data_IF_049517254763
#
_entry.id   IF_049517254763
#
_cell.length_a   1.000
_cell.length_b   1.000
_cell.length_c   1.000
_cell.angle_alpha   90.00
_cell.angle_beta   90.00
_cell.angle_gamma   90.00
#
_symmetry.space_group_name_H-M   'P 1'
#
loop_
_entity.id
_entity.type
_entity.pdbx_description
1 polymer ?
#
# COMPACT_ATOMS: atom_id res chain seq x y z
N UNK A 1 18.75 -1.06 25.45
CA UNK A 1 18.00 -0.95 24.31
C UNK A 1 16.29 -1.30 24.81
N UNK A 2 15.31 -0.63 25.48
CA UNK A 2 13.72 -1.03 25.43
C UNK A 2 13.53 -1.55 24.01
N UNK A 3 12.80 -2.57 24.30
CA UNK A 3 11.90 -3.25 23.21
C UNK A 3 10.56 -2.30 22.99
N UNK A 4 10.41 -2.24 21.85
CA UNK A 4 8.88 -1.41 22.01
C UNK A 4 8.00 -2.40 22.23
N UNK A 5 6.98 -1.91 22.99
CA UNK A 5 6.07 -2.75 23.55
C UNK A 5 4.11 -1.90 23.32
N UNK A 6 3.56 -2.88 22.57
CA UNK A 6 1.87 -2.45 22.54
C UNK A 6 0.99 -1.97 23.33
N UNK A 7 0.62 -0.74 23.32
CA UNK A 7 -0.38 -0.27 24.44
C UNK A 7 -1.87 -1.34 23.82
N UNK A 8 -2.20 -1.83 25.19
CA UNK A 8 -3.52 -2.85 24.77
C UNK A 8 -4.76 -2.52 23.85
N UNK A 9 -5.22 -2.91 22.69
CA UNK A 9 -6.66 -2.32 22.40
C UNK A 9 -7.26 -3.74 22.86
N UNK A 10 -8.30 -2.57 23.34
CA UNK A 10 -9.89 -3.66 23.86
C UNK A 10 -10.32 -4.03 22.69
N UNK A 11 -10.37 -5.85 22.78
CA UNK A 11 -11.29 -6.47 20.93
C UNK A 11 -12.68 -6.31 21.62
N UNK A 12 -13.27 -5.71 22.95
CA UNK A 12 -14.68 -5.61 22.82
C UNK A 12 -15.30 -4.28 21.90
N UNK A 13 -14.33 -3.27 21.79
CA UNK A 13 -14.76 -1.94 21.20
C UNK A 13 -14.01 -2.10 19.45
N UNK A 14 -14.62 -1.40 19.02
CA UNK A 14 -14.13 -0.61 17.45
C UNK A 14 -12.84 -0.40 17.54
N UNK A 15 -11.43 -0.32 18.49
CA UNK A 15 -10.66 0.49 18.34
C UNK A 15 -9.50 -0.30 17.83
N UNK A 16 -9.26 0.67 17.14
CA UNK A 16 -7.50 0.22 16.31
C UNK A 16 -6.45 1.35 16.91
N UNK A 17 -5.15 1.23 16.58
CA UNK A 17 -4.66 2.03 16.09
C UNK A 17 -3.72 2.67 15.14
N UNK A 18 -3.50 3.80 14.83
CA UNK A 18 -2.87 4.78 13.89
C UNK A 18 -1.46 4.63 13.85
N UNK A 19 -0.51 5.33 12.58
CA UNK A 19 0.69 5.35 12.59
C UNK A 19 0.71 6.62 12.39
N UNK A 20 1.30 8.09 12.95
CA UNK A 20 1.85 9.04 12.64
C UNK A 20 3.39 9.31 12.00
N UNK A 21 3.10 9.29 10.62
CA UNK A 21 5.00 9.27 10.38
C UNK A 21 4.93 10.71 10.13
N UNK A 22 5.95 10.96 11.07
CA UNK A 22 6.70 12.41 10.79
C UNK A 22 7.43 12.89 10.18
N UNK A 23 7.19 14.59 9.82
CA UNK A 23 8.38 14.72 8.81
C UNK A 23 9.59 14.54 8.84
N UNK A 24 10.66 14.76 7.55
CA UNK A 24 11.38 14.70 7.17
C UNK A 24 11.79 14.36 6.01
N UNK A 25 13.01 14.67 5.71
CA UNK A 25 14.06 14.41 4.16
C UNK A 25 14.22 12.84 4.05
N UNK A 26 14.42 12.81 2.91
CA UNK A 26 13.98 11.20 2.21
C UNK A 26 15.99 10.50 3.33
N UNK A 27 16.84 11.12 3.49
CA UNK A 27 18.09 10.58 3.88
C UNK A 27 17.94 10.43 5.52
N UNK A 28 16.98 11.09 6.28
CA UNK A 28 16.70 11.80 7.90
C UNK A 28 16.14 9.85 8.32
N UNK A 29 16.51 9.62 9.78
CA UNK A 29 15.58 8.30 9.84
C UNK A 29 14.28 8.83 10.61
N UNK A 30 13.11 7.65 9.83
CA UNK A 30 11.83 7.20 9.94
C UNK A 30 11.50 7.20 11.54
N UNK A 31 10.87 8.32 11.89
CA UNK A 31 9.84 8.43 13.10
C UNK A 31 8.88 8.60 12.81
N UNK A 32 8.08 7.48 13.58
CA UNK A 32 6.87 7.41 14.00
C UNK A 32 6.16 7.06 15.08
N UNK A 33 4.99 8.33 15.52
CA UNK A 33 4.29 7.94 16.78
C UNK A 33 3.03 6.82 16.04
N UNK A 34 2.32 5.74 17.55
CA UNK A 34 1.32 4.70 17.09
C UNK A 34 0.60 5.58 18.36
N UNK A 35 -0.76 5.42 18.13
CA UNK A 35 -1.53 5.80 19.05
C UNK A 35 -3.13 5.53 19.08
N UNK A 36 -3.58 4.81 20.09
CA UNK A 36 -5.28 4.48 20.34
C UNK A 36 -6.25 5.26 19.41
N UNK A 37 -7.19 4.80 18.50
CA UNK A 37 -8.47 5.75 18.32
C UNK A 37 -10.00 4.99 18.40
N UNK A 38 -10.92 5.22 17.84
CA UNK A 38 -11.62 4.02 17.30
C UNK A 38 -12.29 4.54 16.17
N UNK A 39 -12.72 3.70 15.20
CA UNK A 39 -13.32 3.41 14.01
C UNK A 39 -13.83 4.44 13.57
N UNK A 40 -14.99 4.68 14.53
CA UNK A 40 -16.05 5.49 14.19
C UNK A 40 -15.84 7.32 14.73
N UNK A 41 -14.49 7.30 15.51
CA UNK A 41 -13.99 8.52 15.57
C UNK A 41 -12.43 8.95 15.24
N UNK A 42 -12.46 8.53 14.25
CA UNK A 42 -11.15 8.47 13.56
C UNK A 42 -10.82 9.78 13.24
N UNK A 43 -9.59 10.74 13.60
CA UNK A 43 -8.79 11.70 12.36
C UNK A 43 -9.02 10.89 11.03
N UNK A 44 -8.79 12.05 10.32
CA UNK A 44 -8.44 11.30 8.36
C UNK A 44 -6.97 10.87 8.61
N UNK A 45 -7.53 9.80 7.54
CA UNK A 45 -5.72 8.81 7.56
C UNK A 45 -5.71 8.40 6.22
N UNK A 46 -4.60 7.48 6.22
CA UNK A 46 -4.72 7.06 5.13
C UNK A 46 -4.29 5.54 5.14
N UNK A 47 -4.75 4.52 4.24
CA UNK A 47 -4.66 2.61 4.67
C UNK A 47 -3.66 2.71 3.67
N UNK A 48 -2.51 1.68 3.82
CA UNK A 48 -1.37 1.28 3.70
C UNK A 48 -2.04 -0.32 2.61
N UNK A 49 -1.95 0.09 1.34
CA UNK A 49 -1.65 -1.69 0.72
C UNK A 49 -0.65 -1.71 0.46
N UNK A 50 -0.18 -2.98 0.62
CA UNK A 50 1.88 -3.12 0.25
C UNK A 50 1.53 -4.87 0.05
N UNK A 51 2.70 -4.99 -0.26
CA UNK A 51 3.08 -6.40 -0.15
C UNK A 51 4.18 -6.78 0.77
N UNK A 52 4.37 -7.59 2.02
CA UNK A 52 5.01 -7.35 3.24
C UNK A 52 6.40 -7.84 2.84
N UNK A 53 6.95 -8.37 1.52
CA UNK A 53 8.18 -8.73 1.31
C UNK A 53 8.44 -10.07 1.68
N UNK A 54 9.86 -10.76 2.05
CA UNK A 54 10.32 -11.70 2.06
C UNK A 54 11.09 -11.81 3.04
N UNK A 55 11.55 -13.23 3.90
CA UNK A 55 12.56 -12.80 4.74
C UNK A 55 14.10 -12.25 3.82
N UNK A 56 14.19 -13.19 2.60
CA UNK A 56 15.41 -12.82 2.14
C UNK A 56 16.02 -11.03 1.33
N UNK A 57 14.92 -10.45 1.49
CA UNK A 57 14.78 -8.93 1.60
C UNK A 57 15.30 -7.93 2.40
N UNK A 58 15.28 -8.77 4.30
CA UNK A 58 15.71 -8.46 4.88
C UNK A 58 14.70 -7.21 5.76
N UNK A 59 15.23 -6.86 7.26
CA UNK A 59 14.58 -5.30 7.40
C UNK A 59 15.23 -4.61 7.37
N UNK A 60 14.72 -3.22 7.91
CA UNK A 60 15.13 -2.22 8.16
C UNK A 60 14.81 -1.38 9.49
N UNK A 61 15.04 -0.59 10.45
CA UNK A 61 14.65 0.31 11.43
C UNK A 61 14.01 1.18 11.20
N UNK A 62 12.77 1.52 11.97
CA UNK A 62 12.47 2.86 12.06
C UNK A 62 12.54 3.17 13.55
N UNK A 63 12.17 4.23 14.20
CA UNK A 63 11.51 4.97 15.15
C UNK A 63 10.77 5.00 15.78
N UNK A 64 10.25 3.80 16.65
CA UNK A 64 8.49 4.07 17.06
C UNK A 64 8.54 3.96 18.47
N UNK A 65 7.86 5.06 18.68
CA UNK A 65 7.47 6.14 19.84
C UNK A 65 9.06 6.26 20.40
N UNK A 66 10.42 6.48 20.07
CA UNK A 66 11.66 6.77 20.69
C UNK A 66 11.62 5.23 20.47
N UNK A 67 11.68 4.60 19.98
CA UNK A 67 12.51 2.98 20.70
C UNK A 67 12.86 2.71 18.95
N UNK A 68 13.81 1.79 18.89
CA UNK A 68 13.80 1.32 17.65
C UNK A 68 13.30 -0.12 17.26
N UNK A 69 12.18 -0.02 15.91
CA UNK A 69 11.89 -1.13 15.79
C UNK A 69 11.77 -1.42 14.13
N UNK A 70 11.59 -2.86 13.64
CA UNK A 70 12.07 -3.38 12.76
C UNK A 70 11.12 -3.87 11.69
N UNK A 71 11.02 -3.00 10.44
CA UNK A 71 10.09 -3.44 9.71
C UNK A 71 10.40 -4.31 8.58
N UNK A 72 9.61 -4.98 7.61
CA UNK A 72 9.97 -5.59 6.27
C UNK A 72 11.12 -4.32 5.63
N UNK A 73 11.61 -4.25 4.55
CA UNK A 73 12.29 -3.63 3.30
C UNK A 73 11.46 -2.65 2.81
N UNK A 74 10.45 -3.74 2.23
CA UNK A 74 9.46 -3.26 1.21
C UNK A 74 8.37 -2.17 1.85
N UNK A 75 8.62 -2.27 3.28
CA UNK A 75 7.80 -1.52 3.80
C UNK A 75 8.42 -0.43 4.17
N UNK A 76 9.58 0.20 4.83
CA UNK A 76 10.66 0.54 5.17
C UNK A 76 10.68 1.84 3.36
N UNK A 77 11.10 1.01 2.58
CA UNK A 77 10.85 1.98 1.25
C UNK A 77 9.65 2.83 1.04
N UNK A 78 8.54 1.96 1.27
CA UNK A 78 7.30 3.02 1.11
C UNK A 78 7.07 3.96 2.25
N UNK A 79 7.50 3.87 3.70
CA UNK A 79 7.30 5.05 4.67
C UNK A 79 8.54 6.09 4.09
N UNK A 80 9.80 5.49 3.74
CA UNK A 80 10.46 6.55 3.23
C UNK A 80 10.28 7.59 2.14
N UNK A 81 9.48 6.62 1.31
CA UNK A 81 8.81 7.56 -0.47
C UNK A 81 7.70 8.46 0.11
N UNK A 82 6.82 7.38 1.50
CA UNK A 82 5.02 8.15 1.55
C UNK A 82 5.82 9.52 2.57
N UNK A 83 6.98 9.57 3.15
CA UNK A 83 7.09 10.41 4.55
C UNK A 83 7.15 11.47 3.55
N UNK A 84 6.12 13.17 4.31
CA UNK A 84 6.45 14.75 3.66
C UNK A 84 7.54 15.32 4.54
N UNK A 85 8.20 16.25 3.58
CA UNK A 85 9.10 16.81 4.45
C UNK A 85 8.23 17.65 5.51
N UNK A 86 7.03 18.37 5.12
CA UNK A 86 6.83 19.32 5.86
C UNK A 86 5.67 18.97 6.80
N UNK A 87 4.66 18.03 6.65
CA UNK A 87 3.40 17.70 7.43
C UNK A 87 3.39 16.51 7.95
N UNK A 88 3.18 16.04 9.06
CA UNK A 88 2.82 14.27 9.62
C UNK A 88 1.75 14.06 8.69
N UNK A 89 1.81 13.08 8.54
CA UNK A 89 1.04 11.80 7.76
C UNK A 89 0.35 11.03 8.87
N UNK A 90 -0.76 10.41 8.57
CA UNK A 90 -1.17 9.27 9.51
C UNK A 90 -1.87 8.43 8.42
N UNK A 91 -1.43 6.91 9.07
CA UNK A 91 -1.09 5.89 7.78
C UNK A 91 -2.11 4.87 9.24
N UNK A 92 -2.83 4.17 8.61
CA UNK A 92 -3.09 2.48 8.94
C UNK A 92 -2.12 1.45 8.09
N UNK A 93 -1.40 0.57 8.65
CA UNK A 93 -0.16 -0.06 8.38
C UNK A 93 -0.48 -1.31 9.42
N UNK A 94 -0.65 -2.29 8.49
CA UNK A 94 -1.42 -4.06 9.28
C UNK A 94 0.03 -4.19 10.14
N UNK A 95 1.07 -3.93 9.49
CA UNK A 95 2.18 -4.23 10.02
C UNK A 95 3.29 -4.47 11.35
N UNK A 96 2.27 -2.44 11.50
CA UNK A 96 2.76 -1.66 12.15
C UNK A 96 1.09 -2.00 13.37
N UNK A 97 0.53 -1.19 12.68
CA UNK A 97 -0.85 -1.08 13.58
C UNK A 97 -1.14 -2.09 14.53
N UNK A 98 -1.19 -3.32 13.73
CA UNK A 98 -1.93 -4.92 14.91
C UNK A 98 -0.40 -5.05 15.54
N UNK A 99 -0.71 -5.64 16.74
CA UNK A 99 0.53 -6.43 17.57
C UNK A 99 0.28 -7.94 16.88
N UNK A 100 1.25 -8.00 15.77
CA UNK A 100 1.28 -9.48 15.57
C UNK A 100 1.64 -10.83 16.14
N UNK A 101 2.34 -10.45 17.41
CA UNK A 101 2.70 -11.30 18.16
C UNK A 101 1.19 -11.83 19.31
N UNK A 102 0.08 -10.86 18.79
CA UNK A 102 -1.11 -11.41 20.14
C UNK A 102 -2.19 -12.02 19.04
N UNK A 103 -2.31 -13.54 18.62
CA UNK A 103 -3.34 -13.92 17.71
C UNK A 103 -4.92 -13.09 18.23
N UNK A 104 -5.08 -13.10 19.13
CA UNK A 104 -6.51 -12.57 19.93
C UNK A 104 -6.70 -11.25 19.45
N UNK A 105 -5.62 -9.83 19.33
CA UNK A 105 -5.76 -8.57 18.68
C UNK A 105 -6.02 -8.84 17.12
N UNK A 106 -5.22 -9.75 16.70
CA UNK A 106 -4.41 -10.06 15.18
C UNK A 106 -6.20 -10.41 14.99
N UNK A 107 -7.05 -11.17 15.13
CA UNK A 107 -8.39 -12.10 14.70
C UNK A 107 -9.09 -10.51 14.71
N UNK A 108 -9.07 -9.87 15.81
CA UNK A 108 -10.16 -8.53 16.00
C UNK A 108 -9.93 -7.86 15.05
N UNK A 109 -8.75 -7.31 14.50
CA UNK A 109 -8.28 -5.91 13.94
C UNK A 109 -8.53 -6.92 12.59
N UNK A 110 -8.16 -8.05 12.23
CA UNK A 110 -8.36 -8.56 10.47
C UNK A 110 -9.85 -8.40 10.69
N UNK A 111 -11.24 -8.85 11.36
CA UNK A 111 -12.45 -8.51 11.33
C UNK A 111 -12.79 -7.16 11.02
N UNK A 112 -12.05 -6.38 11.31
CA UNK A 112 -11.97 -4.82 10.92
C UNK A 112 -11.77 -4.67 9.76
N UNK A 113 -11.06 -5.21 9.54
CA UNK A 113 -9.89 -4.79 8.37
C UNK A 113 -10.99 -3.87 6.97
N UNK A 114 -11.99 -4.81 6.52
CA UNK A 114 -13.47 -3.94 5.38
C UNK A 114 -13.57 -2.33 6.08
N UNK A 115 -13.65 -2.28 7.22
CA UNK A 115 -14.66 -1.24 7.47
C UNK A 115 -12.63 0.19 7.60
N UNK A 116 -12.11 -0.34 8.09
CA UNK A 116 -10.54 0.26 8.26
C UNK A 116 -10.70 1.00 6.78
N UNK A 117 -10.40 0.35 5.83
CA UNK A 117 -9.85 0.53 4.56
C UNK A 117 -11.23 1.52 3.84
N UNK A 118 -12.20 1.14 4.09
CA UNK A 118 -13.60 1.96 3.75
C UNK A 118 -13.59 3.58 4.44
N UNK A 119 -13.44 3.66 5.66
CA UNK A 119 -13.39 4.61 6.50
C UNK A 119 -11.94 5.57 6.04
N UNK A 120 -10.93 4.85 5.68
CA UNK A 120 -10.06 5.89 4.70
C UNK A 120 -10.18 6.96 4.08
N UNK A 121 -9.89 8.12 4.46
CA UNK A 121 -9.63 8.78 3.19
C UNK A 121 -9.53 8.49 1.81
N UNK A 122 -8.03 7.41 1.83
CA UNK A 122 -7.68 7.34 0.66
C UNK A 122 -6.88 5.53 1.09
N UNK A 123 -6.95 4.74 0.27
CA UNK A 123 -5.82 3.13 0.24
C UNK A 123 -4.82 4.05 -0.77
N UNK A 124 -3.68 4.01 -0.12
CA UNK A 124 -2.34 4.30 -0.76
C UNK A 124 -1.69 2.62 -1.63
N UNK A 125 -1.75 2.35 -2.63
CA UNK A 125 -1.06 1.44 -3.43
C UNK A 125 0.16 1.64 -3.17
N UNK A 126 1.07 0.41 -2.66
CA UNK A 126 2.54 0.77 -2.91
C UNK A 126 2.77 -0.32 -3.60
N UNK A 127 3.38 -0.57 -4.82
CA UNK A 127 3.99 -1.37 -6.02
C UNK A 127 5.53 -1.73 -5.51
N UNK A 128 5.92 -1.58 -4.63
CA UNK A 128 7.55 -1.50 -4.54
C UNK A 128 8.40 -0.36 -5.41
N UNK A 129 9.56 -0.39 -5.45
CA UNK A 129 10.48 0.49 -5.81
C UNK A 129 10.57 0.60 -7.57
N UNK A 130 10.48 1.62 -7.81
CA UNK A 130 10.86 1.13 -9.53
C UNK A 130 12.01 0.92 -9.81
N UNK A 131 11.65 0.02 -11.23
CA UNK A 131 12.62 0.15 -12.42
C UNK A 131 12.82 0.42 -13.25
N UNK A 132 13.97 0.43 -14.39
CA UNK A 132 13.44 1.14 -15.51
C UNK A 132 12.99 1.07 -16.68
N UNK A 133 11.92 -0.16 -16.40
CA UNK A 133 10.68 -0.41 -17.35
C UNK A 133 9.61 0.16 -16.99
N UNK A 134 9.24 0.31 -15.62
CA UNK A 134 8.16 0.38 -14.55
C UNK A 134 7.82 2.00 -15.12
N UNK A 135 9.29 3.02 -14.73
CA UNK A 135 9.43 4.42 -14.58
C UNK A 135 9.01 4.95 -15.90
N UNK A 136 9.56 4.20 -16.96
CA UNK A 136 9.04 4.35 -18.12
C UNK A 136 7.61 4.49 -18.73
N UNK A 137 6.79 3.52 -18.12
CA UNK A 137 5.42 2.95 -18.35
C UNK A 137 4.63 3.96 -17.39
N UNK A 138 5.12 4.27 -16.02
CA UNK A 138 4.72 5.00 -15.76
C UNK A 138 4.50 6.48 -15.54
N UNK A 139 5.42 7.09 -16.50
CA UNK A 139 6.09 8.38 -16.72
C UNK A 139 4.98 8.98 -17.84
N UNK A 140 4.58 7.94 -18.68
CA UNK A 140 3.62 7.88 -19.83
C UNK A 140 2.66 7.98 -19.64
N UNK A 141 2.35 7.09 -18.56
CA UNK A 141 0.89 7.31 -17.69
C UNK A 141 0.59 8.80 -17.57
N UNK A 142 1.85 9.24 -16.53
CA UNK A 142 1.18 10.17 -15.82
C UNK A 142 1.20 11.69 -17.13
N UNK A 143 2.08 11.85 -17.69
CA UNK A 143 2.06 12.65 -19.42
C UNK A 143 0.51 12.66 -19.61
N UNK A 144 0.25 11.25 -20.24
CA UNK A 144 -1.29 11.18 -20.60
C UNK A 144 -2.20 11.67 -19.57
N UNK A 145 -2.18 11.58 -18.55
CA UNK A 145 -2.86 12.13 -17.18
C UNK A 145 -3.31 13.19 -17.36
N UNK A 146 -2.16 13.79 -17.42
CA UNK A 146 -1.90 15.41 -17.47
C UNK A 146 -2.28 16.08 -18.55
N UNK A 147 -2.41 15.65 -19.83
CA UNK A 147 -2.81 15.72 -21.20
C UNK A 147 -1.52 16.73 -21.70
N UNK A 148 -0.61 16.51 -21.28
CA UNK A 148 0.53 17.41 -21.72
C UNK A 148 1.67 16.22 -22.49
N UNK A 149 1.31 14.81 -22.64
CA UNK A 149 1.55 14.04 -23.82
C UNK A 149 0.44 14.46 -25.08
N UNK A 150 1.36 14.79 -25.80
CA UNK A 150 0.33 14.45 -27.41
C UNK A 150 -0.38 12.95 -26.89
N UNK A 151 -1.18 12.81 -27.36
CA UNK A 151 -1.63 11.11 -27.32
C UNK A 151 -0.67 10.47 -28.47
N UNK A 152 -0.18 9.43 -27.67
CA UNK A 152 0.45 8.97 -28.09
C UNK A 152 0.21 8.11 -30.00
N UNK A 153 0.57 8.78 -30.54
CA UNK A 153 -0.10 8.61 -31.82
C UNK A 153 -0.14 7.36 -32.86
N UNK A 154 -1.82 7.18 -33.06
CA UNK A 154 -1.96 6.14 -34.12
C UNK A 154 -0.66 4.91 -34.75
N UNK A 155 0.28 5.96 -34.87
CA UNK A 155 1.38 5.73 -35.63
C UNK A 155 2.66 5.50 -34.54
N UNK A 156 2.67 5.85 -33.41
CA UNK A 156 3.72 5.38 -32.49
C UNK A 156 3.90 3.91 -32.08
N UNK A 157 4.13 2.88 -33.02
CA UNK A 157 4.07 1.49 -32.58
C UNK A 157 5.16 1.47 -31.58
N UNK A 158 6.51 2.10 -31.79
CA UNK A 158 7.48 1.71 -30.18
C UNK A 158 6.83 2.40 -28.64
N UNK A 159 5.99 3.95 -28.74
CA UNK A 159 5.71 4.06 -27.57
C UNK A 159 4.95 3.38 -26.80
N UNK A 160 3.90 2.66 -27.53
CA UNK A 160 2.51 1.54 -27.63
C UNK A 160 3.19 0.67 -26.69
N UNK A 161 4.42 -0.11 -27.66
CA UNK A 161 5.08 -0.92 -27.30
C UNK A 161 5.88 -1.14 -25.37
N UNK A 162 6.32 -0.19 -25.89
CA UNK A 162 6.99 0.19 -24.42
C UNK A 162 6.17 0.14 -23.21
N UNK A 163 5.09 1.06 -23.45
CA UNK A 163 4.09 1.17 -22.40
C UNK A 163 3.42 0.01 -22.27
N UNK A 164 3.51 -1.02 -23.06
CA UNK A 164 2.83 -2.34 -22.45
C UNK A 164 3.38 -3.48 -22.08
N UNK A 165 4.73 -3.39 -22.91
CA UNK A 165 6.01 -4.18 -22.01
C UNK A 165 5.63 -3.60 -20.39
N UNK A 166 5.75 -2.35 -20.14
CA UNK A 166 5.69 -1.86 -18.87
C UNK A 166 4.67 -2.40 -17.47
N UNK A 167 3.17 -2.18 -18.11
CA UNK A 167 2.07 -2.73 -17.48
C UNK A 167 1.89 -3.79 -17.07
N UNK A 168 2.55 -4.91 -17.99
CA UNK A 168 2.84 -6.24 -18.22
C UNK A 168 3.95 -6.83 -16.88
N UNK A 169 5.37 -5.39 -16.39
CA UNK A 169 5.78 -5.59 -15.67
C UNK A 169 5.32 -5.74 -14.28
N UNK A 170 4.11 -4.57 -14.63
CA UNK A 170 3.74 -4.08 -13.67
C UNK A 170 3.07 -4.83 -13.10
N UNK A 171 2.22 -4.97 -13.65
CA UNK A 171 1.42 -6.39 -13.24
C UNK A 171 1.67 -7.66 -12.87
N UNK A 172 3.43 -8.13 -12.80
CA UNK A 172 4.08 -9.20 -12.68
C UNK A 172 4.66 -8.98 -10.89
N UNK A 173 4.05 -7.83 -10.33
CA UNK A 173 4.55 -7.54 -8.89
C UNK A 173 3.61 -8.34 -8.04
N UNK A 174 4.50 -8.52 -6.98
CA UNK A 174 3.87 -9.49 -5.85
C UNK A 174 2.68 -9.04 -5.23
N UNK A 175 2.65 -7.58 -5.44
CA UNK A 175 1.62 -6.96 -4.85
C UNK A 175 0.29 -7.92 -5.38
N UNK A 176 0.26 -7.68 -6.78
CA UNK A 176 -0.89 -8.48 -7.67
C UNK A 176 -1.36 -10.05 -7.29
N UNK A 177 -0.46 -10.49 -6.48
CA UNK A 177 -0.28 -11.92 -6.15
C UNK A 177 -1.21 -12.40 -4.75
N UNK A 178 -1.62 -11.00 -3.94
CA UNK A 178 -2.18 -11.39 -2.65
C UNK A 178 -3.63 -11.44 -3.19
N UNK A 179 -4.50 -12.18 -2.29
CA UNK A 179 -5.89 -12.36 -1.88
C UNK A 179 -6.70 -11.10 -1.65
N UNK A 180 -5.64 -10.50 -0.22
CA UNK A 180 -6.51 -9.50 0.28
C UNK A 180 -6.56 -8.41 -0.26
N UNK A 181 -5.91 -7.90 -1.40
CA UNK A 181 -6.19 -6.92 -2.29
C UNK A 181 -7.26 -6.27 -2.93
N UNK A 182 -8.21 -7.45 -3.14
CA UNK A 182 -9.19 -7.57 -3.74
C UNK A 182 -10.58 -6.48 -3.06
N UNK A 183 -10.06 -7.04 -1.32
CA UNK A 183 -11.14 -6.40 -0.21
C UNK A 183 -10.15 -4.69 0.28
N UNK A 184 -9.31 -4.94 0.11
CA UNK A 184 -8.58 -3.20 0.14
C UNK A 184 -8.53 -2.94 -0.76
N UNK A 185 -8.94 -2.81 -1.63
CA UNK A 185 -9.34 -1.52 -2.84
C UNK A 185 -10.88 -1.94 -3.59
N UNK A 186 -11.48 -2.76 -3.03
CA UNK A 186 -13.38 -2.56 -3.20
C UNK A 186 -13.60 -1.73 -2.50
N UNK A 187 -13.37 -1.68 -0.93
CA UNK A 187 -14.10 -0.85 -0.22
C UNK A 187 -13.17 1.11 -0.23
N UNK A 188 -12.17 1.02 -0.98
CA UNK A 188 -11.57 2.20 -0.98
C UNK A 188 -12.41 3.36 -1.51
N UNK A 189 -12.68 4.31 -1.13
CA UNK A 189 -13.14 6.18 -1.25
C UNK A 189 -12.52 6.71 -2.32
N UNK A 190 -11.32 6.14 -1.88
CA UNK A 190 -10.31 6.83 -3.22
C UNK A 190 -9.15 6.15 -3.07
N UNK A 191 -8.31 6.28 -4.64
CA UNK A 191 -6.96 5.25 -4.68
C UNK A 191 -5.89 5.96 -5.18
N UNK A 192 -4.90 6.00 -4.49
CA UNK A 192 -3.52 6.65 -5.26
C UNK A 192 -2.62 5.30 -5.39
N UNK A 193 -2.03 4.78 -6.11
CA UNK A 193 -0.77 3.96 -6.86
C UNK A 193 0.58 4.82 -6.17
N UNK A 194 1.28 4.00 -5.64
CA UNK A 194 2.50 4.62 -5.82
C UNK A 194 3.68 3.72 -6.11
N UNK A 195 4.76 4.14 -7.01
CA UNK A 195 5.60 2.83 -7.59
C UNK A 195 6.67 3.42 -6.93
N UNK A 196 8.26 3.26 -6.55
CA UNK A 196 9.22 4.35 -6.41
C UNK A 196 8.76 5.48 -6.17
N UNK A 197 9.22 6.27 -7.68
CA UNK A 197 9.20 7.98 -7.69
C UNK A 197 7.53 8.60 -7.41
N UNK A 198 7.24 7.57 -8.27
CA UNK A 198 5.51 8.12 -9.11
C UNK A 198 4.66 7.65 -8.18
N UNK A 199 3.59 8.86 -7.79
CA UNK A 199 2.09 9.08 -7.48
C UNK A 199 1.33 9.04 -8.79
N UNK A 200 0.39 8.02 -8.74
CA UNK A 200 -0.21 7.57 -10.11
C UNK A 200 -1.84 8.26 -9.48
N UNK A 201 -2.58 9.33 -9.45
CA UNK A 201 -3.99 9.74 -9.35
C UNK A 201 -5.42 8.98 -10.15
N UNK A 202 -6.17 9.52 -9.90
CA UNK A 202 -7.70 8.68 -9.88
C UNK A 202 -7.92 8.47 -11.70
N UNK A 203 -7.00 8.42 -12.55
CA UNK A 203 -7.32 7.83 -13.90
C UNK A 203 -6.63 6.61 -13.93
N UNK A 204 -5.53 6.25 -13.45
CA UNK A 204 -4.75 4.86 -13.29
C UNK A 204 -5.39 3.94 -12.31
N UNK A 205 -6.40 4.81 -11.42
CA UNK A 205 -6.82 3.74 -10.03
C UNK A 205 -8.13 3.15 -10.60
N UNK A 206 -9.22 3.80 -11.65
CA UNK A 206 -10.32 3.42 -12.50
C UNK A 206 -9.60 1.95 -13.41
N UNK A 207 -8.83 2.51 -14.16
CA UNK A 207 -8.08 0.80 -14.86
C UNK A 207 -7.58 0.02 -14.00
N UNK A 208 -7.23 -0.07 -12.79
CA UNK A 208 -6.56 -0.53 -11.66
C UNK A 208 -8.12 -1.76 -11.43
N UNK A 209 -9.06 -0.57 -10.88
CA UNK A 209 -10.11 -1.35 -10.27
C UNK A 209 -10.61 -1.93 -11.52
N UNK A 210 -10.85 -1.74 -12.86
CA UNK A 210 -11.42 -2.44 -13.89
C UNK A 210 -10.69 -3.52 -13.95
N UNK A 211 -9.35 -3.59 -14.20
CA UNK A 211 -8.71 -4.78 -14.21
C UNK A 211 -8.48 -5.95 -13.11
N UNK A 212 -8.53 -5.47 -12.05
CA UNK A 212 -9.42 -6.29 -10.99
C UNK A 212 -10.12 -7.11 -10.83
N UNK A 213 -11.47 -6.33 -11.05
CA UNK A 213 -12.64 -7.06 -11.38
C UNK A 213 -12.76 -8.31 -12.82
N UNK A 214 -11.91 -7.98 -13.73
CA UNK A 214 -11.92 -8.85 -14.46
C UNK A 214 -11.36 -9.70 -14.13
N UNK A 215 -10.55 -10.16 -12.54
CA UNK A 215 -10.35 -11.40 -12.22
C UNK A 215 -11.28 -12.00 -11.45
N UNK A 216 -11.72 -11.19 -10.38
CA UNK A 216 -12.98 -11.77 -10.27
C UNK A 216 -13.87 -13.19 -11.09
N UNK A 217 -14.14 -12.47 -12.29
CA UNK A 217 -14.73 -13.82 -13.19
C UNK A 217 -14.01 -14.89 -13.94
N UNK A 218 -12.85 -14.68 -13.53
CA UNK A 218 -11.75 -15.89 -13.62
C UNK A 218 -12.02 -17.29 -12.37
N UNK A 219 -12.14 -16.15 -11.36
CA UNK A 219 -11.88 -17.15 -9.95
C UNK A 219 -13.13 -17.54 -9.38
N UNK A 220 -14.45 -17.32 -10.20
CA UNK A 220 -15.51 -18.20 -10.28
C UNK A 220 -15.85 -19.63 -11.07
N UNK A 221 -14.77 -19.41 -11.74
CA UNK A 221 -14.89 -21.12 -12.26
C UNK A 221 -14.48 -21.99 -11.76
N UNK A 222 -15.03 -22.84 -11.66
CA UNK A 222 -14.63 -24.12 -10.80
C UNK A 222 -13.72 -25.23 -10.97
N UNK A 223 -13.59 -25.30 -12.00
CA UNK A 223 -12.44 -26.23 -12.58
C UNK A 223 -11.30 -25.75 -12.68
N UNK A 224 -10.38 -24.49 -12.07
CA UNK A 224 -9.08 -23.88 -11.30
C UNK A 224 -8.87 -24.51 -9.88
N UNK A 225 -9.37 -25.13 -9.58
CA UNK A 225 -8.42 -25.46 -7.79
C UNK A 225 -7.29 -26.88 -8.58
N UNK A 226 -6.31 -25.88 -8.00
CA UNK A 226 -4.97 -26.57 -7.29
C UNK A 226 -4.12 -26.42 -7.93
N UNK A 227 -3.39 -26.10 -6.81
CA UNK A 227 -2.22 -25.10 -6.51
C UNK A 227 -1.78 -24.08 -6.12
N UNK A 228 -1.79 -23.84 -4.73
CA UNK A 228 -0.82 -22.35 -4.16
C UNK A 228 -1.21 -23.13 -2.85
N UNK A 229 -0.45 -22.96 -1.79
CA UNK A 229 -0.09 -23.27 -0.36
C UNK A 229 0.45 -22.28 -0.31
N UNK A 230 0.54 -21.33 0.85
CA UNK A 230 1.04 -20.56 1.65
C UNK A 230 1.52 -19.22 1.40
#
# INVERSE_FOLDING_TARGET
MSSFEYDQIDCETRSIRLLRVLPGRFKDDIECELFLTFIDDVVPYEALSYCWGTEDEGTAPIVLDGSDFFVWKNLYEALRRLRSTDIVRIFWIDAICINQQNPGEKIHQIGQMSSIYQRAERVVVWLGPSDRESDRALSSISSLAKGTAHTVSPSDVKGKRELYIGLCQLKRRPYFKRMWVLQELANARALVVACGSHLLTPTFSVALKVSLKGLKTISRNPTARNTYYY
#
